data_IF_329502135319
#
_entry.id   IF_329502135319
#
_cell.length_a   1.000
_cell.length_b   1.000
_cell.length_c   1.000
_cell.angle_alpha   90.00
_cell.angle_beta   90.00
_cell.angle_gamma   90.00
#
_symmetry.space_group_name_H-M   'P 1'
#
loop_
_entity.id
_entity.type
_entity.pdbx_description
1 polymer ?
#
# COMPACT_ATOMS: atom_id res chain seq x y z
N UNK A 1 -13.53 -30.58 42.06
CA UNK A 1 -13.18 -29.75 41.63
C UNK A 1 -11.96 -28.77 41.14
N UNK A 2 -10.85 -29.41 41.61
CA UNK A 2 -9.23 -28.97 40.74
C UNK A 2 -9.21 -28.78 39.62
N UNK A 3 -9.72 -29.57 38.44
CA UNK A 3 -9.64 -29.27 37.57
C UNK A 3 -10.32 -28.13 36.19
N UNK A 4 -11.20 -27.28 37.36
CA UNK A 4 -11.96 -26.40 36.98
C UNK A 4 -11.49 -24.99 37.31
N UNK A 5 -10.31 -24.77 38.63
CA UNK A 5 -9.59 -24.24 38.46
C UNK A 5 -8.47 -23.25 37.38
N UNK A 6 -7.71 -24.78 37.50
CA UNK A 6 -6.49 -24.85 36.52
C UNK A 6 -7.36 -24.47 35.00
N UNK A 7 -8.24 -24.40 34.55
CA UNK A 7 -9.03 -24.48 32.97
C UNK A 7 -8.84 -22.46 33.23
N UNK A 8 -9.40 -22.34 34.34
CA UNK A 8 -9.85 -20.81 34.49
C UNK A 8 -8.85 -20.30 34.51
N UNK A 9 -7.19 -20.24 35.54
CA UNK A 9 -6.12 -19.48 35.31
C UNK A 9 -5.24 -19.63 33.78
N UNK A 10 -5.81 -20.62 33.34
CA UNK A 10 -5.07 -20.69 31.81
C UNK A 10 -5.96 -19.91 31.04
N UNK A 11 -7.35 -19.94 30.75
CA UNK A 11 -8.13 -18.91 29.91
C UNK A 11 -7.95 -17.22 30.34
N UNK A 12 -7.28 -17.01 31.35
CA UNK A 12 -7.31 -15.28 32.07
C UNK A 12 -6.24 -14.38 30.48
N UNK A 13 -5.09 -15.10 31.02
CA UNK A 13 -4.18 -14.79 29.65
C UNK A 13 -4.17 -15.00 28.11
N UNK A 14 -5.16 -15.73 27.84
CA UNK A 14 -5.60 -16.38 26.55
C UNK A 14 -6.82 -14.65 26.06
N UNK A 15 -7.84 -14.56 27.01
CA UNK A 15 -8.06 -13.49 27.26
C UNK A 15 -7.54 -12.06 27.15
N UNK A 16 -6.84 -11.97 27.71
CA UNK A 16 -5.76 -10.74 27.92
C UNK A 16 -4.74 -10.47 26.92
N UNK A 17 -4.66 -11.43 25.94
CA UNK A 17 -3.86 -11.51 24.58
C UNK A 17 -4.70 -10.72 23.41
N UNK A 18 -6.18 -11.73 23.58
CA UNK A 18 -7.17 -11.39 22.52
C UNK A 18 -7.85 -9.27 22.82
N UNK A 19 -7.84 -9.56 24.19
CA UNK A 19 -8.02 -8.20 24.02
C UNK A 19 -6.51 -7.23 23.74
N UNK A 20 -5.30 -7.64 24.27
CA UNK A 20 -4.44 -6.51 23.62
C UNK A 20 -4.85 -6.04 21.83
N UNK A 21 -4.51 -7.75 21.10
CA UNK A 21 -4.77 -7.72 20.10
C UNK A 21 -5.70 -6.94 19.44
N UNK A 22 -7.32 -6.64 19.99
CA UNK A 22 -8.29 -6.01 19.54
C UNK A 22 -8.26 -4.33 19.70
N UNK A 23 -7.10 -4.45 20.99
CA UNK A 23 -6.99 -2.48 20.80
C UNK A 23 -5.49 -2.10 19.99
N UNK A 24 -5.16 -3.14 19.61
CA UNK A 24 -4.10 -3.18 18.67
C UNK A 24 -4.74 -2.92 17.06
N UNK A 25 -5.69 -3.27 16.72
CA UNK A 25 -6.39 -3.12 15.64
C UNK A 25 -7.28 -2.36 15.62
N UNK A 26 -8.21 -1.57 16.41
CA UNK A 26 -9.46 -0.60 16.85
C UNK A 26 -8.63 0.42 17.19
N UNK A 27 -7.15 0.69 17.67
CA UNK A 27 -6.17 1.79 17.67
C UNK A 27 -6.00 2.39 16.02
N UNK A 28 -5.85 1.71 14.91
CA UNK A 28 -6.40 2.89 13.92
C UNK A 28 -5.29 3.10 13.39
N UNK A 29 -4.34 2.98 13.94
CA UNK A 29 -2.61 3.42 13.69
C UNK A 29 -3.04 2.73 12.07
N UNK A 30 -3.43 3.26 10.65
CA UNK A 30 -2.63 2.88 9.57
C UNK A 30 -1.03 3.32 9.73
N UNK A 31 -0.33 2.10 9.80
CA UNK A 31 1.13 2.34 9.53
C UNK A 31 1.12 2.91 7.84
N UNK A 32 1.26 4.25 7.81
CA UNK A 32 1.74 4.99 6.58
C UNK A 32 3.30 4.86 6.34
N UNK A 33 3.32 3.78 5.38
CA UNK A 33 4.55 3.24 5.18
C UNK A 33 4.77 4.11 3.61
N UNK A 34 5.29 5.22 4.27
CA UNK A 34 5.79 6.61 2.52
C UNK A 34 6.03 5.07 1.75
N UNK A 35 5.59 4.60 0.62
CA UNK A 35 5.83 4.14 -0.28
C UNK A 35 6.53 4.62 -1.43
N UNK A 36 7.95 4.87 -1.53
CA UNK A 36 8.81 5.79 -2.25
C UNK A 36 8.31 5.75 -3.87
N UNK A 37 8.25 6.86 -4.31
CA UNK A 37 7.43 7.46 -5.59
C UNK A 37 8.91 7.13 -6.63
N UNK A 38 8.77 6.49 -7.49
CA UNK A 38 9.72 6.50 -8.52
C UNK A 38 8.94 7.26 -9.79
N UNK A 39 10.17 7.62 -10.61
CA UNK A 39 9.72 8.15 -11.85
C UNK A 39 10.53 7.80 -12.83
N UNK A 40 9.63 7.45 -14.34
CA UNK A 40 10.22 6.83 -15.27
C UNK A 40 9.36 7.54 -16.66
N UNK A 41 10.36 7.85 -17.93
CA UNK A 41 9.62 8.67 -18.73
C UNK A 41 10.36 7.81 -19.96
N UNK A 42 9.07 8.30 -21.05
CA UNK A 42 9.28 7.68 -21.91
C UNK A 42 8.69 8.24 -23.29
N UNK A 43 8.60 8.36 -24.74
CA UNK A 43 7.94 8.77 -25.45
C UNK A 43 6.93 8.48 -25.54
N UNK A 44 5.60 9.75 -25.44
CA UNK A 44 4.10 9.51 -25.56
C UNK A 44 3.59 9.62 -27.08
N UNK A 45 3.46 8.02 -27.28
CA UNK A 45 2.65 8.39 -28.75
C UNK A 45 0.98 8.68 -28.63
N UNK A 46 0.09 8.31 -27.23
CA UNK A 46 -1.21 8.85 -27.00
C UNK A 46 -1.10 8.54 -25.87
N UNK A 47 -2.60 9.47 -24.88
CA UNK A 47 -2.44 9.62 -23.73
C UNK A 47 -3.20 8.19 -22.53
N UNK A 48 -3.88 7.53 -23.64
CA UNK A 48 -4.32 5.99 -23.38
C UNK A 48 -3.21 5.05 -23.14
N UNK A 49 -2.56 4.81 -24.03
CA UNK A 49 -0.86 4.27 -24.32
C UNK A 49 -0.17 4.58 -22.94
N UNK A 50 -0.03 5.66 -22.61
CA UNK A 50 0.65 6.11 -21.73
C UNK A 50 0.10 5.29 -19.88
N UNK A 51 -1.41 5.80 -20.35
CA UNK A 51 -1.92 5.22 -18.67
C UNK A 51 -2.07 3.82 -18.85
N UNK A 52 -2.25 3.03 -19.93
CA UNK A 52 -2.09 1.33 -19.99
C UNK A 52 -1.02 1.00 -19.94
N UNK A 53 0.04 1.60 -20.13
CA UNK A 53 1.33 0.94 -19.88
C UNK A 53 1.79 1.25 -18.73
N UNK A 54 1.96 2.53 -18.04
CA UNK A 54 2.18 2.88 -16.93
C UNK A 54 1.32 1.83 -16.02
N UNK A 55 0.12 1.63 -15.64
CA UNK A 55 -0.57 0.77 -15.43
C UNK A 55 -0.23 -0.94 -15.55
N UNK A 56 0.23 -1.48 -16.44
CA UNK A 56 0.07 -2.72 -16.49
C UNK A 56 1.76 -2.82 -16.36
N UNK A 57 2.65 -2.24 -16.56
CA UNK A 57 4.27 -2.30 -16.63
C UNK A 57 4.51 -2.52 -15.02
N UNK A 58 4.07 -1.25 -14.21
CA UNK A 58 5.03 -0.43 -12.69
C UNK A 58 3.42 -0.62 -11.76
N UNK A 59 2.08 -0.57 -12.55
CA UNK A 59 0.92 -0.58 -11.36
C UNK A 59 0.99 0.86 -10.87
N UNK A 60 1.13 2.09 -11.46
CA UNK A 60 1.45 3.36 -11.96
C UNK A 60 0.80 4.20 -12.32
N UNK A 61 0.93 5.53 -12.11
CA UNK A 61 -0.01 6.45 -12.95
C UNK A 61 0.15 7.32 -13.98
N UNK A 62 0.30 7.21 -15.18
CA UNK A 62 0.61 7.55 -16.32
C UNK A 62 0.20 9.00 -17.10
N UNK A 63 1.05 10.15 -17.63
CA UNK A 63 0.68 11.09 -18.06
C UNK A 63 1.45 11.51 -19.06
N UNK A 64 0.89 12.07 -20.43
CA UNK A 64 1.56 12.93 -21.39
C UNK A 64 1.85 14.06 -21.43
N UNK A 65 3.22 14.30 -20.91
CA UNK A 65 3.46 16.13 -20.76
C UNK A 65 4.45 16.34 -21.95
N UNK A 66 3.83 17.72 -22.93
CA UNK A 66 4.59 17.94 -23.93
C UNK A 66 5.25 19.87 -23.54
N UNK A 67 6.31 19.88 -23.27
CA UNK A 67 7.10 20.75 -23.27
C UNK A 67 7.54 21.68 -24.38
N UNK A 68 7.70 23.15 -24.75
CA UNK A 68 8.11 23.59 -26.03
C UNK A 68 9.75 23.29 -26.62
N UNK A 69 9.79 22.65 -25.55
CA UNK A 69 11.42 22.27 -26.28
C UNK A 69 11.86 21.42 -26.70
N UNK A 70 10.63 20.16 -25.98
CA UNK A 70 11.09 18.64 -25.32
C UNK A 70 10.22 17.80 -25.83
N UNK A 71 10.24 17.25 -26.88
CA UNK A 71 9.55 15.64 -27.29
C UNK A 71 8.28 15.70 -26.72
N UNK A 72 6.89 15.13 -26.93
CA UNK A 72 6.11 14.29 -26.49
C UNK A 72 6.62 13.58 -25.24
N UNK A 73 6.44 13.43 -23.93
CA UNK A 73 6.54 12.22 -22.91
C UNK A 73 5.67 12.07 -21.91
N UNK A 74 6.01 10.47 -22.28
CA UNK A 74 5.43 10.20 -21.19
C UNK A 74 5.53 9.89 -19.32
N UNK A 75 4.96 10.45 -18.65
CA UNK A 75 5.88 10.46 -17.39
C UNK A 75 5.26 9.50 -16.29
N UNK A 76 5.66 8.17 -15.97
CA UNK A 76 4.63 7.16 -15.25
C UNK A 76 5.33 7.21 -13.92
N UNK A 77 4.41 7.53 -12.81
CA UNK A 77 4.85 8.23 -11.24
C UNK A 77 4.02 6.24 -10.84
N UNK A 78 5.11 5.43 -10.09
CA UNK A 78 5.03 4.35 -9.24
C UNK A 78 5.63 4.10 -8.26
N UNK A 79 5.17 3.27 -7.29
CA UNK A 79 5.17 2.81 -6.24
C UNK A 79 6.80 2.24 -6.14
N UNK A 80 8.05 2.07 -5.62
CA UNK A 80 9.55 1.57 -5.52
C UNK A 80 9.95 2.12 -3.95
#
# INVERSE_FOLDING_TARGET
MFNLFILMGKLLPIFYLFLVVLVIFASGKTIQVDAKTCLTAYGCPNDEYCKERCGSMYNGEGECVQWPLIPRECRCYYHC
#
